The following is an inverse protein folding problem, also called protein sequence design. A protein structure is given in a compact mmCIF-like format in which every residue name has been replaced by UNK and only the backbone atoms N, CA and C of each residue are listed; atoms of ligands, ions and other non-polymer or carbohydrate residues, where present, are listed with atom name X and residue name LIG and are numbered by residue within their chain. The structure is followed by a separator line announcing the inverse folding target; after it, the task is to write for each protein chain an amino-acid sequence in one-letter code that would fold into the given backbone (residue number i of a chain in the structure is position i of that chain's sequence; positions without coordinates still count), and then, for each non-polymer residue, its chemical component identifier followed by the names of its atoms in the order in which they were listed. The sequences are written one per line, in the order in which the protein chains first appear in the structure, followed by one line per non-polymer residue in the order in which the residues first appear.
data_IF_619152509128
#
_entry.id   IF_619152509128
#
_cell.length_a   1.000
_cell.length_b   1.000
_cell.length_c   1.000
_cell.angle_alpha   90.00
_cell.angle_beta   90.00
_cell.angle_gamma   90.00
#
_symmetry.space_group_name_H-M   'P 1'
#
loop_
_entity.id
_entity.type
_entity.pdbx_description
1 polymer ?
#
# COMPACT_ATOMS: atom_id res chain seq x y z
N UNK A 1 21.07 -19.23 -15.18
CA UNK A 1 21.09 -18.00 -14.27
C UNK A 1 19.64 -17.46 -13.85
N UNK A 2 19.61 -17.87 -12.46
CA UNK A 2 18.43 -17.68 -11.66
C UNK A 2 18.78 -15.76 -11.40
N UNK A 3 17.83 -15.44 -12.10
CA UNK A 3 17.66 -13.70 -11.74
C UNK A 3 16.97 -14.07 -10.51
N UNK A 4 17.63 -13.66 -9.16
CA UNK A 4 17.55 -13.45 -7.91
C UNK A 4 16.66 -12.15 -7.81
N UNK A 5 15.76 -11.85 -8.34
CA UNK A 5 15.33 -10.21 -8.04
C UNK A 5 14.82 -9.92 -6.70
N UNK A 6 15.14 -8.77 -5.84
CA UNK A 6 15.09 -8.83 -4.68
C UNK A 6 14.16 -9.37 -3.59
N UNK A 7 14.19 -10.79 -2.99
CA UNK A 7 13.37 -10.87 -2.11
C UNK A 7 12.77 -10.02 -0.85
N UNK A 8 13.64 -8.99 -0.75
CA UNK A 8 13.71 -8.68 0.30
C UNK A 8 12.89 -6.97 0.38
N UNK A 9 12.06 -6.56 0.12
CA UNK A 9 11.26 -5.39 0.44
C UNK A 9 11.25 -5.08 1.98
N UNK A 10 12.30 -4.25 2.47
CA UNK A 10 12.18 -3.53 3.58
C UNK A 10 11.15 -2.33 3.58
N UNK A 11 10.05 -2.05 4.14
CA UNK A 11 8.87 -1.03 4.18
C UNK A 11 9.75 0.26 4.60
N UNK A 12 10.26 0.81 3.88
CA UNK A 12 10.86 1.77 3.59
C UNK A 12 10.27 3.39 2.81
N UNK A 13 8.95 2.86 2.66
CA UNK A 13 8.28 3.59 2.06
C UNK A 13 7.05 4.44 3.12
N UNK A 14 7.75 6.13 3.54
CA UNK A 14 7.03 6.90 3.80
C UNK A 14 5.83 7.23 2.55
N UNK A 15 4.97 7.52 3.71
CA UNK A 15 3.83 8.47 2.64
C UNK A 15 4.17 9.64 2.46
N UNK A 16 4.62 9.89 1.34
CA UNK A 16 5.64 10.81 0.95
C UNK A 16 4.89 11.89 0.09
N UNK A 17 4.60 12.67 0.83
CA UNK A 17 3.54 14.54 0.60
C UNK A 17 5.02 14.63 -0.54
N UNK A 18 5.07 15.04 -2.23
CA UNK A 18 5.60 16.03 -2.47
C UNK A 18 5.56 17.02 -1.54
N UNK A 19 6.86 17.72 -1.31
CA UNK A 19 7.31 18.72 -0.09
C UNK A 19 6.51 20.16 -1.35
N UNK A 20 5.58 20.46 -0.87
CA UNK A 20 5.20 22.08 -1.23
C UNK A 20 6.30 22.50 -3.34
N UNK A 21 5.79 22.33 -3.84
CA UNK A 21 6.32 22.72 -5.25
C UNK A 21 5.33 23.88 -5.60
N UNK A 22 5.58 24.73 -6.09
CA UNK A 22 4.65 25.79 -5.86
C UNK A 22 3.36 25.36 -7.31
N UNK A 23 2.27 25.23 -7.14
CA UNK A 23 0.89 25.00 -7.96
C UNK A 23 1.00 26.65 -7.84
N UNK A 24 1.44 27.26 -8.41
CA UNK A 24 0.93 28.46 -9.07
C UNK A 24 1.98 28.58 -10.56
N UNK A 25 1.67 27.92 -11.65
CA UNK A 25 1.98 28.52 -12.93
C UNK A 25 0.95 28.18 -14.07
N UNK A 26 0.93 29.34 -14.97
CA UNK A 26 -0.62 29.32 -15.77
C UNK A 26 0.12 28.89 -17.01
N UNK A 27 -1.07 28.20 -17.88
CA UNK A 27 -0.49 28.31 -19.78
C UNK A 27 -0.55 26.64 -19.62
N UNK A 28 -1.47 25.36 -19.94
CA UNK A 28 -1.31 25.00 -21.21
C UNK A 28 -0.22 23.45 -21.36
N UNK A 29 1.11 23.24 -20.94
CA UNK A 29 1.15 22.32 -20.72
C UNK A 29 1.25 21.67 -19.31
N UNK A 30 1.09 20.39 -20.06
CA UNK A 30 1.09 19.30 -18.92
C UNK A 30 2.22 19.52 -18.18
N UNK A 31 1.93 19.51 -16.17
CA UNK A 31 3.39 19.88 -15.67
C UNK A 31 4.56 19.44 -15.83
N UNK A 32 5.93 20.02 -16.00
CA UNK A 32 7.11 19.31 -16.28
C UNK A 32 7.45 18.26 -14.74
N UNK A 33 6.55 18.36 -14.17
CA UNK A 33 6.86 16.85 -12.84
C UNK A 33 6.00 16.05 -12.82
N UNK A 34 4.98 16.05 -13.45
CA UNK A 34 3.70 14.69 -13.75
C UNK A 34 4.58 13.94 -14.40
N UNK A 35 5.98 13.62 -15.80
CA UNK A 35 6.16 12.50 -15.36
C UNK A 35 7.27 12.09 -14.95
N UNK A 36 7.62 12.93 -14.33
CA UNK A 36 8.46 12.25 -13.24
C UNK A 36 8.23 12.32 -11.86
N UNK A 37 6.74 12.55 -11.39
CA UNK A 37 5.33 11.77 -10.11
C UNK A 37 5.41 10.12 -10.81
N UNK A 38 4.77 9.98 -11.94
CA UNK A 38 4.88 8.81 -12.44
C UNK A 38 5.77 7.88 -12.21
N UNK A 39 6.73 7.95 -12.78
CA UNK A 39 8.71 7.67 -12.78
C UNK A 39 9.02 6.97 -10.91
N UNK A 40 8.70 8.21 -9.93
CA UNK A 40 8.48 7.59 -8.76
C UNK A 40 7.48 6.56 -8.20
N UNK A 41 6.47 6.97 -8.65
CA UNK A 41 5.39 6.26 -8.67
C UNK A 41 5.86 4.74 -9.23
N UNK A 42 6.08 4.77 -9.96
CA UNK A 42 6.23 3.17 -10.43
C UNK A 42 7.42 2.57 -10.18
N UNK A 43 8.42 3.05 -9.44
CA UNK A 43 9.65 2.94 -8.86
C UNK A 43 9.46 2.40 -7.47
N UNK A 44 8.31 3.16 -7.03
CA UNK A 44 7.75 2.53 -5.29
C UNK A 44 6.77 1.11 -5.53
N UNK A 45 6.39 0.78 -6.58
CA UNK A 45 5.68 -0.60 -6.92
C UNK A 45 6.76 -1.59 -7.24
N UNK A 46 7.77 -1.49 -7.76
CA UNK A 46 9.38 -2.09 -7.92
C UNK A 46 10.03 -1.85 -6.54
N UNK A 47 9.46 -0.85 -5.31
CA UNK A 47 10.72 -1.30 -4.17
C UNK A 47 9.64 -1.58 -3.30
N UNK A 48 8.01 -2.54 -3.44
CA UNK A 48 7.95 -3.04 -2.59
C UNK A 48 6.16 -2.62 -2.85
N UNK A 49 5.44 -1.58 -3.06
CA UNK A 49 4.47 -1.18 -2.98
C UNK A 49 2.88 -1.51 -3.82
N UNK A 50 3.35 -2.98 -3.43
CA UNK A 50 2.48 -3.96 -4.20
C UNK A 50 1.63 -4.92 -3.29
N UNK A 51 0.67 -5.37 -3.82
CA UNK A 51 -0.33 -6.37 -3.14
C UNK A 51 0.73 -7.77 -3.21
N UNK A 52 0.70 -7.67 -3.80
CA UNK A 52 2.14 -9.36 -4.66
C UNK A 52 3.48 -9.71 -3.42
N UNK A 53 3.71 -8.39 -3.21
CA UNK A 53 4.67 -7.67 -2.26
C UNK A 53 4.97 -7.71 -1.00
N UNK A 54 3.27 -7.62 -0.22
CA UNK A 54 2.92 -7.62 1.17
C UNK A 54 3.38 -8.44 1.87
N UNK A 55 3.29 -9.67 1.11
CA UNK A 55 3.66 -10.34 2.36
C UNK A 55 5.14 -11.09 2.25
N UNK A 56 6.00 -10.54 1.51
CA UNK A 56 6.90 -10.43 1.96
C UNK A 56 7.56 -9.58 2.76
N UNK A 57 7.17 -8.67 3.15
CA UNK A 57 7.62 -7.57 4.11
C UNK A 57 8.31 -7.91 5.82
N UNK A 58 8.94 -7.52 5.85
CA UNK A 58 9.99 -7.74 7.16
C UNK A 58 9.99 -6.73 8.48
N UNK A 59 9.63 -7.35 9.54
CA UNK A 59 10.50 -6.08 10.57
C UNK A 59 11.37 -5.35 10.46
N UNK A 60 11.30 -4.05 10.61
CA UNK A 60 12.32 -3.12 10.17
C UNK A 60 13.10 -3.61 11.44
N UNK A 61 13.03 -3.85 12.36
CA UNK A 61 13.84 -3.25 13.87
C UNK A 61 14.64 -5.13 13.48
N UNK A 62 13.72 -6.52 13.63
CA UNK A 62 14.36 -7.76 13.83
C UNK A 62 14.60 -8.14 12.72
N UNK A 63 14.36 -8.30 11.55
CA UNK A 63 14.68 -8.41 10.42
C UNK A 63 13.58 -9.72 10.01
N UNK A 64 12.70 -10.06 11.02
CA UNK A 64 12.13 -11.54 10.69
C UNK A 64 10.65 -11.10 9.62
N UNK A 65 10.13 -11.99 9.25
CA UNK A 65 9.52 -11.73 7.99
C UNK A 65 8.09 -11.36 9.22
N UNK A 66 7.05 -10.26 8.86
CA UNK A 66 5.79 -10.09 8.95
C UNK A 66 4.79 -11.27 8.84
N UNK A 67 5.27 -11.73 7.61
CA UNK A 67 4.22 -13.12 6.99
C UNK A 67 4.47 -14.41 7.11
N UNK A 68 4.15 -15.19 8.36
CA UNK A 68 4.37 -16.53 8.22
C UNK A 68 5.11 -17.54 6.87
N UNK A 69 6.44 -17.98 6.74
CA UNK A 69 6.46 -18.94 5.73
C UNK A 69 7.09 -19.97 6.22
N UNK A 70 6.54 -21.26 4.96
CA UNK A 70 5.99 -21.00 3.57
C UNK A 70 4.80 -20.63 3.86
N UNK A 71 4.58 -19.78 2.88
CA UNK A 71 3.36 -19.14 2.75
C UNK A 71 2.04 -20.28 2.52
N UNK A 72 1.23 -20.32 2.81
CA UNK A 72 -0.37 -20.78 2.61
C UNK A 72 -1.31 -20.12 2.36
N UNK A 73 -2.37 -20.53 1.08
CA UNK A 73 -3.19 -19.68 1.07
C UNK A 73 -4.17 -19.86 1.99
N UNK A 74 -4.64 -18.88 2.46
CA UNK A 74 -6.16 -18.65 3.28
C UNK A 74 -7.26 -17.91 2.31
N UNK A 75 -8.22 -17.83 2.67
CA UNK A 75 -9.59 -17.56 2.30
C UNK A 75 -9.77 -16.30 2.73
N UNK A 76 -9.98 -15.04 1.74
CA UNK A 76 -9.52 -13.62 1.93
C UNK A 76 -11.08 -12.89 1.38
N UNK A 77 -11.81 -12.00 2.40
CA UNK A 77 -12.97 -11.62 1.63
C UNK A 77 -12.15 -9.69 0.68
N UNK A 78 -12.58 -10.27 -0.13
CA UNK A 78 -11.95 -9.39 -1.41
C UNK A 78 -12.60 -8.07 -1.32
N UNK A 79 -11.78 -6.69 -1.85
CA UNK A 79 -12.27 -5.52 -2.07
C UNK A 79 -13.63 -5.26 -2.51
N UNK A 80 -13.08 -5.97 -3.74
CA UNK A 80 -14.54 -6.74 -4.80
C UNK A 80 -15.58 -6.99 -4.30
N UNK A 81 -15.98 -7.57 -2.46
CA UNK A 81 -16.62 -8.33 -2.08
C UNK A 81 -16.50 -10.23 -2.40
N UNK A 82 -15.85 -10.39 -3.15
CA UNK A 82 -15.87 -11.97 -3.35
C UNK A 82 -14.73 -12.16 -2.44
N UNK A 83 -14.97 -13.57 -1.91
CA UNK A 83 -14.50 -14.74 -1.35
C UNK A 83 -13.33 -15.18 -2.16
N UNK A 84 -11.87 -15.09 -1.93
CA UNK A 84 -10.80 -16.48 -3.12
C UNK A 84 -9.51 -16.49 -1.97
N UNK A 85 -9.28 -17.62 -2.47
CA UNK A 85 -8.23 -18.70 -2.01
C UNK A 85 -6.77 -17.94 -2.31
N UNK A 86 -5.87 -16.86 -1.97
CA UNK A 86 -4.93 -16.18 -2.26
C UNK A 86 -3.83 -16.41 -1.28
N UNK A 87 -2.47 -16.21 -1.65
CA UNK A 87 -1.66 -16.02 -0.88
C UNK A 87 -1.28 -14.50 -0.30
N UNK A 88 -2.22 -14.37 1.02
CA UNK A 88 -1.99 -13.07 1.51
C UNK A 88 -1.54 -12.32 2.93
N UNK A 89 -1.38 -11.54 2.63
CA UNK A 89 -0.06 -10.77 3.71
C UNK A 89 -0.93 -10.93 5.65
N UNK A 90 0.21 -11.65 6.34
CA UNK A 90 -0.47 -11.80 7.80
C UNK A 90 -1.55 -10.28 8.10
N UNK A 91 -2.30 -10.36 9.24
CA UNK A 91 -2.94 -9.73 9.90
C UNK A 91 -2.15 -8.95 10.26
N UNK A 92 -1.18 -8.53 10.91
CA UNK A 92 0.07 -7.19 11.73
C UNK A 92 0.87 -6.92 10.21
N UNK A 93 0.45 -6.94 8.88
CA UNK A 93 0.81 -6.20 7.78
C UNK A 93 -0.31 -5.97 7.02
N UNK A 94 -1.62 -6.39 6.67
CA UNK A 94 -2.73 -6.04 6.22
C UNK A 94 -3.97 -6.36 7.24
N UNK A 95 -4.72 -5.31 7.36
CA UNK A 95 -6.32 -5.34 8.27
C UNK A 95 -7.26 -5.92 7.22
N UNK A 96 -7.79 -6.80 7.88
CA UNK A 96 -9.40 -6.19 6.62
C UNK A 96 -10.42 -5.84 7.31
N UNK A 97 -11.44 -5.17 6.76
CA UNK A 97 -11.80 -4.26 7.61
C UNK A 97 -13.38 -4.04 6.64
N UNK A 98 -14.86 -4.12 7.41
CA UNK A 98 -16.04 -4.11 6.80
C UNK A 98 -16.92 -2.88 6.72
N UNK A 99 -17.66 -1.78 6.51
CA UNK A 99 -17.97 -0.68 6.98
C UNK A 99 -19.74 -1.35 6.78
N UNK A 100 -20.35 0.11 7.44
CA UNK A 100 -21.68 -0.38 8.03
C UNK A 100 -22.93 -0.22 6.13
N UNK A 101 -22.02 -0.38 5.66
CA UNK A 101 -22.78 -0.95 4.09
C UNK A 101 -22.09 -1.46 3.29
N UNK A 102 -21.41 -2.66 4.37
CA UNK A 102 -21.26 -3.64 3.15
C UNK A 102 -19.66 -3.58 2.71
N UNK A 103 -18.86 -2.19 3.08
CA UNK A 103 -17.78 -2.28 2.09
C UNK A 103 -17.16 -2.87 2.64
N UNK A 104 -15.47 -3.87 2.00
CA UNK A 104 -14.61 -4.16 2.38
C UNK A 104 -13.59 -3.32 1.98
N UNK A 105 -12.71 -3.05 3.33
CA UNK A 105 -11.47 -2.30 3.27
C UNK A 105 -10.42 -2.84 3.54
N UNK A 106 -9.11 -2.87 3.23
CA UNK A 106 -7.73 -3.28 3.37
C UNK A 106 -7.22 -2.03 3.80
N UNK A 107 -6.22 -2.33 4.99
CA UNK A 107 -5.45 -1.67 5.61
C UNK A 107 -4.06 -1.69 5.66
N UNK A 108 -2.74 -1.34 5.28
CA UNK A 108 -1.54 -1.57 5.82
C UNK A 108 -1.59 -1.15 7.16
N UNK A 109 -1.22 -2.21 8.28
CA UNK A 109 -1.26 -1.80 9.29
C UNK A 109 0.11 -2.01 10.43
N UNK A 110 1.16 -2.20 9.27
CA UNK A 110 2.49 -1.84 10.18
C UNK A 110 2.78 -0.92 10.74
N UNK A 111 3.90 -0.82 11.86
CA UNK A 111 4.50 -0.18 12.47
C UNK A 111 4.94 1.58 11.98
N UNK A 112 4.88 1.46 11.40
CA UNK A 112 5.58 2.50 10.56
C UNK A 112 4.68 3.42 9.71
N UNK A 113 3.71 2.61 8.91
CA UNK A 113 2.35 3.20 8.47
C UNK A 113 1.36 3.73 9.45
N UNK A 114 1.40 2.91 10.23
CA UNK A 114 0.70 3.39 11.90
C UNK A 114 1.28 4.76 12.28
N UNK A 115 2.58 5.03 12.16
CA UNK A 115 3.21 6.19 12.91
C UNK A 115 2.83 7.42 12.07
N UNK A 116 2.93 7.14 10.54
CA UNK A 116 2.99 8.07 10.02
C UNK A 116 1.59 8.47 9.86
N UNK A 117 0.07 7.58 9.70
CA UNK A 117 -0.88 7.95 9.53
C UNK A 117 -1.39 8.54 10.71
N UNK A 118 -1.40 8.43 11.84
CA UNK A 118 -1.62 8.68 13.26
C UNK A 118 -0.82 10.44 13.47
N UNK A 119 0.09 10.56 12.87
CA UNK A 119 1.01 12.01 12.54
C UNK A 119 0.11 12.69 11.79
N UNK A 120 -0.42 12.73 10.79
CA UNK A 120 -0.66 13.09 9.86
C UNK A 120 -2.12 13.62 9.20
N UNK A 121 -2.99 12.47 10.05
CA UNK A 121 -4.26 13.05 10.61
C UNK A 121 -4.35 13.58 12.02
N UNK A 122 -3.54 13.32 12.48
CA UNK A 122 -3.16 13.90 14.18
C UNK A 122 -4.28 13.46 14.85
N UNK A 123 -4.43 11.69 14.85
CA UNK A 123 -5.83 10.55 14.97
C UNK A 123 -4.89 9.51 15.65
N UNK A 124 -4.38 9.52 17.21
CA UNK A 124 -3.34 8.53 17.57
C UNK A 124 -4.88 7.06 17.83
N UNK A 125 -5.65 7.29 17.77
CA UNK A 125 -6.86 5.37 17.68
C UNK A 125 -6.33 5.31 16.00
N UNK A 126 -6.34 5.28 15.07
CA UNK A 126 -5.83 5.43 13.60
C UNK A 126 -5.44 3.89 13.77
N UNK A 127 -5.72 2.73 13.00
CA UNK A 127 -5.23 1.74 12.86
C UNK A 127 -4.43 1.25 11.54
N UNK A 128 -4.39 2.20 10.44
CA UNK A 128 -3.36 1.87 9.63
C UNK A 128 -4.15 2.87 8.41
N UNK A 129 -3.58 2.86 7.07
CA UNK A 129 -3.67 3.48 6.47
C UNK A 129 -4.48 2.64 5.34
N UNK A 130 -5.64 3.09 4.62
CA UNK A 130 -6.24 2.09 3.59
C UNK A 130 -6.09 2.53 2.23
N UNK A 131 -5.94 1.20 1.72
CA UNK A 131 -5.94 0.88 0.04
C UNK A 131 -6.76 1.34 -0.50
N UNK A 132 -6.50 1.17 -2.02
CA UNK A 132 -7.43 1.49 -2.77
C UNK A 132 -8.91 0.48 -2.62
N UNK A 133 -10.14 1.31 -2.88
CA UNK A 133 -11.25 0.30 -3.17
C UNK A 133 -11.28 -1.09 -4.28
N UNK A 134 -10.16 -1.32 -4.96
CA UNK A 134 -10.43 -1.45 -6.15
C UNK A 134 -8.99 -2.57 -6.38
N UNK A 135 -9.38 -3.83 -7.01
CA UNK A 135 -8.27 -4.98 -7.04
C UNK A 135 -7.51 -4.23 -8.12
N UNK A 136 -6.10 -4.54 -8.10
CA UNK A 136 -5.04 -3.55 -8.57
C UNK A 136 -4.70 -4.23 -10.42
N UNK A 137 -5.43 -5.58 -10.34
CA UNK A 137 -5.69 -6.43 -11.24
C UNK A 137 -6.94 -7.74 -11.16
N UNK A 138 -7.30 -7.55 -12.25
CA UNK A 138 -8.63 -8.79 -12.23
C UNK A 138 -8.43 -10.16 -11.30
N UNK A 139 -7.51 -10.16 -10.61
CA UNK A 139 -6.66 -12.00 -9.84
C UNK A 139 -6.42 -10.81 -8.62
N UNK A 140 -6.24 -10.27 -8.49
CA UNK A 140 -5.83 -9.26 -7.34
C UNK A 140 -6.96 -8.79 -6.40
N UNK A 141 -6.75 -9.11 -4.91
CA UNK A 141 -7.41 -9.28 -3.60
C UNK A 141 -7.93 -8.17 -3.13
N UNK A 142 -6.66 -7.44 -3.37
CA UNK A 142 -6.86 -5.89 -2.58
C UNK A 142 -6.28 -5.08 -4.17
N UNK A 143 -6.50 -3.71 -3.55
CA UNK A 143 -5.13 -2.61 -4.46
C UNK A 143 -3.89 -2.65 -3.71
N UNK A 144 -2.88 -1.84 -5.01
CA UNK A 144 -1.63 -1.54 -4.53
C UNK A 144 -1.64 -0.20 -4.03
N UNK A 145 -2.34 0.77 -4.42
CA UNK A 145 -2.91 2.07 -4.00
C UNK A 145 -2.87 2.37 -2.75
N UNK A 146 -3.05 3.71 -2.11
CA UNK A 146 -3.68 4.07 -1.00
C UNK A 146 -5.04 4.65 -1.72
N UNK A 147 -6.16 4.98 -0.57
CA UNK A 147 -7.38 5.23 -0.90
C UNK A 147 -7.14 6.77 -1.04
N UNK A 148 -7.57 6.86 -3.08
CA UNK A 148 -7.48 8.33 -3.31
C UNK A 148 -8.48 9.58 -2.29
N UNK A 149 -9.24 9.22 -1.42
CA UNK A 149 -10.16 9.56 -1.22
C UNK A 149 -9.70 10.06 -0.17
N UNK A 150 -8.61 9.49 0.88
CA UNK A 150 -8.06 10.08 1.96
C UNK A 150 -6.69 10.56 1.85
N UNK A 151 -5.99 10.18 0.62
CA UNK A 151 -4.63 10.13 0.03
C UNK A 151 -4.61 10.90 -1.01
N UNK A 152 -5.53 12.18 -1.39
CA UNK A 152 -5.05 12.55 -3.08
C UNK A 152 -4.39 13.09 -3.38
N UNK A 153 -3.19 13.55 -2.51
CA UNK A 153 -2.01 14.09 -3.09
C UNK A 153 -0.79 13.66 -2.75
N UNK A 154 -0.99 12.23 -2.40
CA UNK A 154 -0.23 11.56 -2.22
C UNK A 154 0.48 10.84 -4.18
N UNK A 155 1.67 9.55 -4.27
CA UNK A 155 1.98 9.39 -5.16
C UNK A 155 1.51 8.17 -4.97
N UNK A 156 1.43 6.98 -4.41
CA UNK A 156 0.94 6.31 -4.86
C UNK A 156 -0.58 5.93 -4.11
#
# INVERSE_FOLDING_TARGET
LKRRMVEHPVENFNILRPAKVGLYQNNDAAPVDAPLLVAIHETAHILGMDIDLFKYYRNPVTGEPLTKRPFQKQKVKCVNGEERDVLFPDSNTIQIEEDKRGQVHHNVVTPRVKTVVRNHFNCQTLKGAKLENQPTSIDSCSGSHWDERLFFSEIM
#
